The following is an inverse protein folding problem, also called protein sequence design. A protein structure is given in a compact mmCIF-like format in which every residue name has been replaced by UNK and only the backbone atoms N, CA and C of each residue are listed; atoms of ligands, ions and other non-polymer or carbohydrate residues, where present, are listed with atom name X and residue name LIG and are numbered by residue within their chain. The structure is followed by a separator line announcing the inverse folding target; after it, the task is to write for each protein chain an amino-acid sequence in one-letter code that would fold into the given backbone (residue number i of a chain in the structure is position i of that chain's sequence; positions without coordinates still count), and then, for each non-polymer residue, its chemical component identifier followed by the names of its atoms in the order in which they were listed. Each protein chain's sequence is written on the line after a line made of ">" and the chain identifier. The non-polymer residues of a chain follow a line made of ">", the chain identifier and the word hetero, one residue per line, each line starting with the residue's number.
data_IF_844524873286
#
_entry.id   IF_844524873286
#
_cell.length_a   1.000
_cell.length_b   1.000
_cell.length_c   1.000
_cell.angle_alpha   90.00
_cell.angle_beta   90.00
_cell.angle_gamma   90.00
#
_symmetry.space_group_name_H-M   'P 1'
#
loop_
_entity.id
_entity.type
_entity.pdbx_description
1 polymer ?
#
# COMPACT_ATOMS: atom_id res chain seq x y z
N UNK A 1 -5.96 3.01 -16.92
CA UNK A 1 -5.17 2.20 -16.77
C UNK A 1 -4.51 1.71 -18.20
N UNK A 2 -3.08 2.29 -18.53
CA UNK A 2 -2.92 2.08 -19.96
C UNK A 2 -2.91 0.64 -20.17
N UNK A 3 -2.20 -0.93 -19.00
CA UNK A 3 -2.53 -1.80 -19.48
C UNK A 3 -3.18 -2.39 -19.94
N UNK A 4 -4.88 -2.64 -19.45
CA UNK A 4 -5.69 -2.80 -19.64
C UNK A 4 -6.90 -1.77 -20.29
N UNK A 5 -6.28 -0.73 -20.53
CA UNK A 5 -7.60 0.35 -20.96
C UNK A 5 -6.16 0.99 -22.06
N UNK A 6 -5.50 0.43 -22.57
CA UNK A 6 -4.29 1.63 -24.21
C UNK A 6 -4.94 2.27 -24.63
N UNK A 7 -6.17 2.81 -25.14
CA UNK A 7 -7.04 3.82 -25.74
C UNK A 7 -7.23 4.46 -24.75
N UNK A 8 -7.15 4.91 -23.34
CA UNK A 8 -7.97 5.71 -22.62
C UNK A 8 -9.38 5.81 -22.39
N UNK A 9 -9.75 4.84 -22.55
CA UNK A 9 -11.19 5.04 -23.07
C UNK A 9 -12.23 5.16 -21.83
N UNK A 10 -12.76 6.59 -21.83
CA UNK A 10 -13.73 7.17 -20.80
C UNK A 10 -14.77 6.23 -21.05
N UNK A 11 -15.51 5.38 -21.19
CA UNK A 11 -16.24 4.65 -20.87
C UNK A 11 -15.97 3.32 -20.13
N UNK A 12 -15.10 3.04 -19.95
CA UNK A 12 -13.88 2.34 -18.78
C UNK A 12 -13.95 2.71 -17.59
N UNK A 13 -13.06 3.72 -17.89
CA UNK A 13 -13.12 4.79 -16.17
C UNK A 13 -14.41 4.92 -15.58
N UNK A 14 -15.67 5.68 -16.51
CA UNK A 14 -16.68 5.69 -15.80
C UNK A 14 -17.55 4.66 -15.52
N UNK A 15 -17.61 3.01 -15.98
CA UNK A 15 -17.95 2.18 -15.55
C UNK A 15 -17.51 1.78 -13.97
N UNK A 16 -15.85 2.45 -14.15
CA UNK A 16 -15.02 1.93 -12.41
C UNK A 16 -15.54 3.37 -11.04
N UNK A 17 -15.57 4.63 -11.98
CA UNK A 17 -16.25 5.08 -11.40
C UNK A 17 -17.40 4.81 -10.51
N UNK A 18 -18.49 4.34 -11.61
CA UNK A 18 -19.97 3.69 -10.93
C UNK A 18 -20.43 2.94 -10.11
N UNK A 19 -19.07 1.67 -10.46
CA UNK A 19 -19.53 0.53 -9.69
C UNK A 19 -18.33 1.41 -7.99
N UNK A 20 -17.65 1.78 -7.87
CA UNK A 20 -17.21 2.25 -6.58
C UNK A 20 -17.90 3.36 -5.87
N UNK A 21 -18.70 3.80 -6.76
CA UNK A 21 -20.22 5.13 -6.21
C UNK A 21 -20.94 4.60 -5.65
N UNK A 22 -21.52 3.44 -5.97
CA UNK A 22 -22.69 2.47 -5.86
C UNK A 22 -22.25 1.80 -4.38
N UNK A 23 -21.05 1.65 -4.11
CA UNK A 23 -20.95 1.45 -2.87
C UNK A 23 -20.42 2.52 -2.12
N UNK A 24 -20.28 4.08 -2.25
CA UNK A 24 -20.04 4.80 -1.51
C UNK A 24 -21.42 5.22 -1.20
N UNK A 25 -22.36 5.70 -2.02
CA UNK A 25 -23.93 5.88 -1.66
C UNK A 25 -24.37 4.55 -0.80
N UNK A 26 -24.18 3.83 -0.67
CA UNK A 26 -24.46 2.50 0.30
C UNK A 26 -24.08 2.47 1.27
N UNK A 27 -23.04 3.36 2.07
CA UNK A 27 -22.18 3.26 3.19
C UNK A 27 -22.66 3.07 4.61
N UNK A 28 -23.76 3.99 4.60
CA UNK A 28 -24.54 4.41 5.74
C UNK A 28 -25.37 2.86 5.75
N UNK A 29 -25.90 2.17 5.03
CA UNK A 29 -26.86 0.99 4.92
C UNK A 29 -26.11 -0.10 5.37
N UNK A 30 -24.68 -0.32 4.73
CA UNK A 30 -23.63 -1.24 4.94
C UNK A 30 -23.11 -0.80 5.77
N UNK A 31 -23.14 -0.33 6.65
CA UNK A 31 -22.17 -0.08 7.71
C UNK A 31 -20.65 0.44 7.59
N UNK A 32 -20.04 0.83 5.91
CA UNK A 32 -18.81 1.51 5.40
C UNK A 32 -18.43 2.37 6.06
N UNK A 33 -17.24 2.48 6.63
CA UNK A 33 -16.66 3.68 6.82
C UNK A 33 -15.26 3.58 6.83
N UNK A 34 -14.47 4.37 7.23
CA UNK A 34 -12.52 4.77 7.50
C UNK A 34 -12.58 4.63 9.13
N UNK A 35 -11.53 3.11 9.37
CA UNK A 35 -11.74 3.00 10.79
C UNK A 35 -10.55 4.10 11.16
N UNK A 36 -10.94 4.61 12.14
CA UNK A 36 -10.75 5.95 13.10
C UNK A 36 -8.84 5.62 13.83
N UNK A 37 -8.44 4.10 13.77
CA UNK A 37 -6.91 4.47 14.09
C UNK A 37 -6.16 2.87 13.17
N UNK A 38 -5.94 3.81 12.17
CA UNK A 38 -4.93 3.30 11.44
C UNK A 38 -4.03 1.93 11.49
N UNK A 39 -3.29 2.34 12.68
CA UNK A 39 -2.59 1.15 13.17
C UNK A 39 -3.31 -0.15 13.53
N UNK A 40 -4.52 0.22 14.47
CA UNK A 40 -5.05 -1.00 14.83
C UNK A 40 -5.90 -1.36 14.03
N UNK A 41 -6.73 -0.86 13.02
CA UNK A 41 -6.93 -1.67 11.89
C UNK A 41 -6.45 -2.97 11.36
N UNK A 42 -5.45 -2.92 11.48
CA UNK A 42 -4.39 -4.54 11.18
C UNK A 42 -4.16 -5.30 11.98
N UNK A 43 -4.74 -4.74 13.22
CA UNK A 43 -4.94 -5.95 14.50
C UNK A 43 -6.19 -7.30 14.70
N UNK A 44 -5.71 -7.98 15.05
CA UNK A 44 -6.52 -8.79 15.07
C UNK A 44 -7.89 -8.84 15.94
N UNK A 45 -8.19 -7.90 16.83
CA UNK A 45 -8.99 -7.19 17.63
C UNK A 45 -10.03 -6.77 16.84
N UNK A 46 -9.86 -6.54 15.45
CA UNK A 46 -10.47 -5.31 15.05
C UNK A 46 -10.91 -5.76 12.87
N UNK A 47 -10.93 -7.00 13.49
CA UNK A 47 -10.95 -7.87 11.84
C UNK A 47 -12.33 -7.82 11.82
N UNK A 48 -13.36 -7.50 10.27
CA UNK A 48 -14.58 -6.88 10.69
C UNK A 48 -14.52 -5.68 11.02
N UNK A 49 -13.97 -4.79 10.86
CA UNK A 49 -14.22 -3.36 11.72
C UNK A 49 -15.23 -2.66 9.79
N UNK A 50 -15.67 -1.82 10.17
CA UNK A 50 -16.41 -0.78 9.00
C UNK A 50 -15.53 -0.68 7.85
N UNK A 51 -14.36 -0.52 8.24
CA UNK A 51 -13.43 -0.63 6.62
C UNK A 51 -13.16 -1.77 6.01
N UNK A 52 -13.65 -3.02 6.35
CA UNK A 52 -13.35 -4.22 6.01
C UNK A 52 -14.50 -4.58 4.59
N UNK A 53 -13.93 -4.64 3.29
CA UNK A 53 -14.98 -4.53 2.66
C UNK A 53 -14.96 -6.60 1.89
N UNK A 54 -13.90 -6.99 1.71
CA UNK A 54 -13.70 -8.56 1.69
C UNK A 54 -12.20 -8.85 2.11
N UNK A 55 -11.94 -9.59 2.81
CA UNK A 55 -11.08 -10.38 3.51
C UNK A 55 -10.72 -12.04 3.52
N UNK A 56 -9.59 -12.25 3.50
CA UNK A 56 -9.43 -13.80 3.60
C UNK A 56 -9.07 -14.12 5.13
N UNK A 57 -9.91 -14.81 5.39
CA UNK A 57 -9.59 -15.13 7.42
C UNK A 57 -8.70 -16.25 7.28
N UNK A 58 -7.87 -15.86 8.40
CA UNK A 58 -6.95 -17.29 9.72
C UNK A 58 -7.82 -17.49 10.36
N UNK A 59 -7.66 -18.41 10.87
CA UNK A 59 -7.41 -19.08 12.42
C UNK A 59 -6.41 -19.97 12.64
N UNK A 60 -6.01 -19.85 14.21
CA UNK A 60 -4.98 -20.81 15.23
C UNK A 60 -5.73 -22.16 15.58
N UNK A 61 -7.36 -22.12 15.57
CA UNK A 61 -7.91 -22.98 16.47
C UNK A 61 -8.32 -24.06 15.03
N UNK A 62 -9.05 -23.73 13.78
CA UNK A 62 -9.56 -24.43 12.92
C UNK A 62 -7.97 -25.15 12.18
N UNK A 63 -6.64 -25.27 12.23
CA UNK A 63 -5.45 -26.04 11.80
C UNK A 63 -5.21 -25.70 10.23
N UNK A 64 -5.96 -25.25 9.93
CA UNK A 64 -6.14 -25.20 8.20
C UNK A 64 -5.43 -24.37 7.63
N UNK A 65 -5.35 -22.74 8.57
CA UNK A 65 -5.68 -21.21 7.65
C UNK A 65 -4.74 -20.86 8.52
N UNK A 66 -4.03 -20.81 8.87
CA UNK A 66 -2.62 -19.74 9.20
C UNK A 66 -1.74 -18.91 8.39
N UNK A 67 -1.40 -17.89 8.57
CA UNK A 67 -0.47 -17.03 7.69
C UNK A 67 1.12 -16.93 8.47
N UNK A 68 1.69 -16.23 7.63
CA UNK A 68 3.08 -16.29 8.41
C UNK A 68 3.68 -14.49 8.01
N UNK A 69 3.07 -13.63 8.24
CA UNK A 69 3.38 -12.33 8.44
C UNK A 69 4.13 -12.18 9.02
N UNK A 70 4.15 -12.57 10.38
CA UNK A 70 4.86 -11.88 11.61
C UNK A 70 5.88 -12.32 11.40
N UNK A 71 6.66 -13.58 10.62
CA UNK A 71 7.39 -14.19 10.37
C UNK A 71 8.64 -13.66 9.39
N UNK A 72 7.48 -13.78 8.08
CA UNK A 72 8.16 -13.01 6.86
C UNK A 72 8.39 -11.87 7.21
N UNK A 73 7.94 -10.93 8.10
CA UNK A 73 7.72 -9.28 8.24
C UNK A 73 8.82 -9.22 8.62
N UNK A 74 9.21 -9.97 9.85
CA UNK A 74 10.82 -9.71 10.87
C UNK A 74 11.55 -10.74 10.91
N UNK A 75 11.61 -11.55 10.85
CA UNK A 75 12.47 -12.76 11.63
C UNK A 75 12.80 -13.19 9.73
N UNK A 76 12.35 -13.61 8.80
CA UNK A 76 13.06 -13.65 7.34
C UNK A 76 12.91 -12.26 6.66
N UNK A 77 12.68 -11.41 6.88
CA UNK A 77 12.63 -10.32 6.23
C UNK A 77 12.95 -9.74 4.62
N UNK A 78 11.99 -10.85 4.21
CA UNK A 78 11.70 -11.51 2.70
C UNK A 78 11.43 -9.97 2.10
N UNK A 79 10.37 -9.24 2.86
CA UNK A 79 9.81 -7.75 1.90
C UNK A 79 10.02 -6.74 3.03
N UNK A 80 11.26 -6.09 2.76
CA UNK A 80 11.61 -5.12 3.54
C UNK A 80 11.39 -4.01 2.77
N UNK A 81 10.61 -2.96 3.86
CA UNK A 81 10.33 -1.54 2.96
C UNK A 81 11.78 -0.75 2.45
N UNK A 82 11.42 0.02 1.35
CA UNK A 82 12.84 0.49 0.78
C UNK A 82 12.57 1.97 1.12
N UNK A 83 13.77 2.39 1.35
CA UNK A 83 13.98 4.03 1.60
C UNK A 83 13.12 4.84 0.65
N UNK A 84 12.90 4.73 -0.78
CA UNK A 84 12.34 5.53 -1.51
C UNK A 84 10.37 5.58 -0.92
N UNK A 85 10.32 4.41 -0.48
CA UNK A 85 9.19 4.45 -0.23
C UNK A 85 8.65 5.62 1.40
N UNK A 86 10.11 4.81 2.00
CA UNK A 86 9.83 5.74 3.21
C UNK A 86 10.35 7.37 2.92
N UNK A 87 10.92 8.14 2.01
CA UNK A 87 10.82 9.01 1.76
C UNK A 87 9.36 10.07 0.86
N UNK A 88 8.65 8.84 0.73
CA UNK A 88 7.28 9.10 -0.04
C UNK A 88 6.36 9.33 1.10
N UNK A 89 6.63 8.94 2.74
CA UNK A 89 5.56 9.60 3.26
C UNK A 89 5.61 10.97 3.74
N UNK A 90 5.16 12.20 3.23
CA UNK A 90 5.25 13.46 4.01
C UNK A 90 5.48 13.49 5.21
N UNK A 91 6.02 14.74 5.33
CA UNK A 91 5.24 15.35 7.05
C UNK A 91 3.84 15.86 6.87
N UNK A 92 4.03 15.78 8.20
CA UNK A 92 2.18 16.40 8.53
C UNK A 92 1.90 17.19 8.42
N UNK A 93 2.97 18.39 7.86
CA UNK A 93 2.27 19.47 7.03
C UNK A 93 2.40 19.51 5.29
N UNK A 94 2.19 18.14 4.76
CA UNK A 94 2.53 18.24 3.47
C UNK A 94 4.24 18.53 2.45
N UNK A 95 4.94 18.81 3.65
CA UNK A 95 6.08 18.98 3.27
C UNK A 95 6.95 17.21 2.79
N UNK A 96 7.89 17.64 1.95
CA UNK A 96 8.58 16.82 2.21
C UNK A 96 9.59 15.62 3.06
N UNK A 97 10.03 14.61 2.76
CA UNK A 97 10.43 13.65 3.85
C UNK A 97 12.10 14.50 3.90
N UNK A 98 12.59 14.30 5.10
CA UNK A 98 14.08 14.32 5.03
C UNK A 98 14.20 12.53 5.49
N UNK A 99 15.54 12.18 4.78
CA UNK A 99 16.43 10.80 5.36
C UNK A 99 16.81 10.96 6.78
N UNK A 100 16.70 10.17 7.35
CA UNK A 100 16.88 10.08 8.99
C UNK A 100 16.10 10.64 9.84
N UNK A 101 14.82 11.79 9.39
CA UNK A 101 14.33 11.95 10.32
C UNK A 101 12.89 11.71 10.17
N UNK A 102 12.47 10.63 10.97
CA UNK A 102 11.08 9.92 10.87
C UNK A 102 9.95 11.07 12.35
N UNK A 103 10.10 11.58 12.83
CA UNK A 103 9.34 12.43 14.02
C UNK A 103 8.14 12.74 13.46
N UNK A 104 8.17 13.58 12.37
CA UNK A 104 6.83 14.57 11.73
C UNK A 104 6.64 13.97 10.84
N UNK A 105 6.88 12.69 10.21
CA UNK A 105 6.19 11.82 8.58
C UNK A 105 4.78 11.90 9.06
N UNK A 106 3.96 11.27 8.01
CA UNK A 106 2.36 11.30 8.45
C UNK A 106 2.49 9.82 8.60
N UNK A 107 1.10 10.01 9.84
CA UNK A 107 1.26 8.89 10.98
C UNK A 107 1.62 7.26 10.44
N UNK A 108 0.93 7.34 9.06
CA UNK A 108 1.01 5.85 8.27
C UNK A 108 2.27 5.00 8.09
N UNK A 109 3.30 5.82 8.17
CA UNK A 109 4.88 5.61 8.41
C UNK A 109 4.89 4.78 9.11
N UNK A 110 5.03 5.44 10.61
CA UNK A 110 5.63 4.48 11.63
C UNK A 110 4.18 3.36 11.95
N UNK A 111 2.72 3.38 11.72
CA UNK A 111 2.18 2.17 11.64
C UNK A 111 2.19 1.62 10.77
N UNK A 112 2.94 1.52 9.40
CA UNK A 112 3.58 0.26 8.10
C UNK A 112 5.02 0.07 8.89
N UNK A 113 5.51 0.93 9.44
CA UNK A 113 7.08 0.29 9.15
C UNK A 113 7.72 0.63 10.73
N UNK A 114 8.36 -0.54 10.82
CA UNK A 114 9.38 -0.18 12.22
C UNK A 114 10.79 0.38 11.55
N UNK A 115 11.28 1.34 12.17
CA UNK A 115 12.17 1.86 11.71
C UNK A 115 13.56 2.20 12.81
N UNK A 116 14.79 2.51 12.66
CA UNK A 116 15.77 2.81 13.38
C UNK A 116 15.09 3.86 14.52
N UNK A 117 15.20 3.34 15.61
CA UNK A 117 14.35 4.09 16.89
C UNK A 117 13.70 3.59 17.16
N UNK A 118 12.26 3.25 16.36
CA UNK A 118 10.80 2.58 16.93
C UNK A 118 10.86 1.76 17.78
N UNK A 119 9.68 1.63 18.31
CA UNK A 119 9.75 0.55 19.56
C UNK A 119 8.94 -0.79 18.85
N UNK A 120 9.90 -2.11 19.34
CA UNK A 120 9.60 -2.96 18.85
C UNK A 120 9.52 -4.49 20.08
N UNK A 121 8.89 -4.70 20.60
CA UNK A 121 8.35 -5.97 20.88
C UNK A 121 8.52 -5.39 22.17
N UNK A 122 8.16 -3.99 22.90
CA UNK A 122 7.99 -3.04 23.64
C UNK A 122 8.89 -2.32 24.47
N UNK A 123 10.27 -2.84 23.32
CA UNK A 123 11.57 -2.17 23.63
C UNK A 123 11.82 -0.70 22.82
N UNK A 124 11.99 -0.01 22.96
CA UNK A 124 12.43 1.64 22.74
C UNK A 124 13.78 1.21 21.74
N UNK A 125 13.99 1.66 20.47
CA UNK A 125 15.04 1.59 19.89
C UNK A 125 15.15 0.35 19.23
N UNK A 126 14.43 0.20 18.14
CA UNK A 126 14.85 -0.73 17.30
C UNK A 126 16.03 -0.65 17.08
N UNK A 127 16.81 -2.31 16.64
CA UNK A 127 18.58 -1.66 16.50
C UNK A 127 18.67 -2.10 15.53
N UNK A 128 19.15 -1.13 14.32
CA UNK A 128 19.42 -1.34 12.94
C UNK A 128 20.08 -3.00 12.64
N UNK A 129 20.13 -3.72 13.46
CA UNK A 129 21.08 -5.34 13.23
C UNK A 129 20.15 -6.07 13.33
N UNK A 130 19.25 -5.93 14.11
CA UNK A 130 17.98 -7.44 14.53
C UNK A 130 16.94 -7.49 13.91
N UNK A 131 15.90 -6.39 13.68
CA UNK A 131 14.30 -6.20 12.71
C UNK A 131 14.82 -5.38 11.70
N UNK A 132 15.66 -4.21 11.91
CA UNK A 132 15.81 -3.58 10.28
C UNK A 132 17.06 -3.78 9.31
N UNK A 133 17.19 -4.94 9.36
CA UNK A 133 18.44 -5.72 8.79
C UNK A 133 18.11 -5.18 7.41
N UNK A 134 19.51 -4.69 6.21
CA UNK A 134 19.19 -4.74 4.91
C UNK A 134 19.15 -2.84 4.58
N UNK A 135 17.91 -3.37 4.60
CA UNK A 135 17.24 -1.75 4.22
C UNK A 135 17.27 -0.68 5.28
N UNK A 136 17.44 -1.13 6.70
CA UNK A 136 17.05 -0.57 7.68
C UNK A 136 15.43 -0.63 8.28
N UNK A 137 14.84 -0.96 7.09
CA UNK A 137 13.46 -1.15 7.61
C UNK A 137 12.96 -2.33 7.95
N UNK A 138 11.37 -2.78 8.49
CA UNK A 138 10.95 -3.98 8.41
C UNK A 138 9.45 -3.55 8.54
N UNK A 139 8.39 -4.62 8.08
CA UNK A 139 7.20 -4.12 7.83
C UNK A 139 6.60 -4.27 9.43
N UNK A 140 5.72 -3.38 9.75
CA UNK A 140 5.04 -3.56 10.79
C UNK A 140 3.22 -3.52 11.13
N UNK A 141 2.74 -3.29 9.68
CA UNK A 141 1.35 -3.30 9.55
C UNK A 141 0.54 -4.53 9.57
N UNK A 142 1.06 -5.97 9.37
CA UNK A 142 0.44 -7.04 9.73
C UNK A 142 0.95 -7.85 10.57
N UNK A 143 1.63 -7.22 11.36
CA UNK A 143 2.00 -7.93 12.64
C UNK A 143 1.62 -7.34 13.70
N UNK A 144 1.77 -8.37 14.79
CA UNK A 144 1.13 -7.91 16.27
C UNK A 144 2.54 -7.39 16.91
N UNK A 145 3.30 -7.21 16.48
CA UNK A 145 4.83 -6.89 17.35
C UNK A 145 5.11 -5.97 18.06
N UNK A 146 4.14 -4.85 18.61
CA UNK A 146 4.02 -3.55 19.08
C UNK A 146 4.65 -3.59 20.42
N UNK A 147 4.15 -4.72 21.17
CA UNK A 147 4.11 -4.69 22.56
C UNK A 147 4.08 -6.15 22.85
N UNK A 148 4.15 -7.11 22.47
CA UNK A 148 4.01 -8.63 22.53
C UNK A 148 5.37 -9.11 22.11
N UNK A 149 5.56 -9.91 23.29
CA UNK A 149 6.81 -10.94 23.11
C UNK A 149 6.27 -11.87 21.85
N UNK A 150 7.57 -11.95 21.40
CA UNK A 150 7.29 -13.11 20.27
C UNK A 150 6.79 -14.61 20.49
N UNK A 151 5.70 -15.24 20.24
CA UNK A 151 5.28 -15.59 20.59
C UNK A 151 6.39 -16.94 19.78
N UNK A 152 6.30 -18.59 20.76
CA UNK A 152 6.74 -19.29 19.98
C UNK A 152 6.18 -19.56 18.40
N UNK A 153 5.02 -19.50 18.05
CA UNK A 153 4.20 -20.12 17.00
C UNK A 153 4.19 -18.78 16.39
N UNK A 154 4.65 -17.83 16.12
CA UNK A 154 5.02 -16.49 14.89
C UNK A 154 4.91 -17.22 14.14
N UNK A 155 4.95 -18.26 13.37
CA UNK A 155 4.89 -18.65 11.80
C UNK A 155 3.17 -18.79 11.76
N UNK A 156 2.72 -19.04 12.81
CA UNK A 156 0.67 -19.43 12.36
C UNK A 156 0.11 -18.37 12.89
N UNK A 157 0.40 -17.33 12.55
CA UNK A 157 -0.83 -15.86 12.79
C UNK A 157 -2.06 -16.13 12.28
N UNK A 158 -2.72 -15.69 12.92
CA UNK A 158 -4.24 -15.75 12.82
C UNK A 158 -4.97 -14.11 12.39
N UNK A 159 -3.76 -12.88 11.85
CA UNK A 159 -4.34 -11.58 11.29
C UNK A 159 -4.86 -11.99 9.97
N UNK A 160 -5.78 -11.63 9.77
CA UNK A 160 -6.83 -11.58 8.60
C UNK A 160 -6.04 -10.42 7.51
N UNK A 161 -6.21 -10.95 6.61
CA UNK A 161 -6.21 -10.32 5.43
C UNK A 161 -6.83 -9.71 4.33
N UNK A 162 -7.29 -7.87 4.85
CA UNK A 162 -7.98 -7.67 3.93
C UNK A 162 -7.49 -6.97 2.22
N UNK A 163 -8.52 -7.90 1.57
CA UNK A 163 -8.07 -7.81 0.34
C UNK A 163 -8.62 -6.93 -0.16
N UNK A 164 -10.05 -6.47 0.07
CA UNK A 164 -10.58 -5.05 -0.46
C UNK A 164 -10.63 -4.65 0.98
N UNK A 165 -10.63 -2.98 0.85
CA UNK A 165 -11.17 -2.49 1.96
C UNK A 165 -11.58 -0.48 1.69
N UNK A 166 -12.32 -0.20 2.49
CA UNK A 166 -13.33 1.49 2.19
C UNK A 166 -12.19 1.82 1.63
N UNK A 167 -11.11 2.24 1.99
CA UNK A 167 -10.11 2.94 1.56
C UNK A 167 -9.88 3.02 -0.35
N UNK A 168 -9.91 1.55 0.16
CA UNK A 168 -9.27 1.14 -1.65
C UNK A 168 -10.64 1.84 -2.66
N UNK A 169 -12.13 1.37 -2.08
CA UNK A 169 -13.24 2.12 -2.73
C UNK A 169 -13.00 3.55 -3.30
N UNK A 170 -12.75 4.47 -1.94
CA UNK A 170 -12.51 5.52 -2.29
C UNK A 170 -11.80 6.30 -3.31
N UNK A 171 -10.42 5.71 -2.93
CA UNK A 171 -9.35 6.03 -3.95
C UNK A 171 -9.33 5.41 -5.44
N UNK A 172 -10.09 3.83 -5.29
CA UNK A 172 -10.51 3.53 -6.79
C UNK A 172 -11.76 4.70 -7.32
N UNK A 173 -12.40 5.05 -6.49
CA UNK A 173 -13.53 6.15 -7.34
C UNK A 173 -12.88 7.40 -7.47
N UNK A 174 -11.95 7.59 -6.59
CA UNK A 174 -11.46 8.99 -6.91
C UNK A 174 -10.31 9.06 -8.45
N UNK A 175 -9.56 7.80 -8.43
CA UNK A 175 -8.77 7.97 -9.77
C UNK A 175 -9.67 7.92 -11.09
N UNK A 176 -10.85 6.74 -10.93
CA UNK A 176 -11.30 6.87 -11.71
C UNK A 176 -12.18 7.84 -12.30
N UNK A 177 -12.89 8.51 -11.37
CA UNK A 177 -13.78 9.69 -11.65
C UNK A 177 -12.83 11.14 -11.84
N UNK A 178 -11.54 11.33 -11.66
CA UNK A 178 -10.34 11.83 -11.60
C UNK A 178 -10.55 11.79 -13.61
N UNK A 179 -10.20 10.63 -14.11
CA UNK A 179 -10.10 10.40 -15.63
C UNK A 179 -11.13 10.67 -16.36
N UNK A 180 -12.29 10.91 -15.84
CA UNK A 180 -13.41 11.01 -16.70
C UNK A 180 -13.79 12.52 -16.87
N UNK A 181 -12.95 13.06 -15.21
CA UNK A 181 -13.60 14.82 -15.31
C UNK A 181 -12.55 15.19 -16.31
N UNK A 182 -12.82 16.38 -16.71
CA UNK A 182 -12.08 17.56 -17.22
C UNK A 182 -11.25 18.23 -16.41
N UNK A 183 -11.81 18.51 -15.14
CA UNK A 183 -11.02 19.02 -13.55
C UNK A 183 -11.79 18.17 -12.77
N UNK A 184 -11.14 17.98 -11.59
CA UNK A 184 -11.85 17.47 -10.73
C UNK A 184 -12.82 18.03 -9.68
N UNK A 185 -13.75 16.67 -9.64
CA UNK A 185 -15.16 17.17 -9.43
C UNK A 185 -14.84 17.19 -7.50
N UNK A 186 -15.77 18.16 -6.82
CA UNK A 186 -16.20 18.28 -5.36
C UNK A 186 -15.60 16.91 -4.86
N UNK A 187 -16.78 15.63 -5.37
CA UNK A 187 -16.46 14.23 -4.86
C UNK A 187 -15.01 13.12 -4.88
N UNK A 188 -14.37 14.03 -5.80
CA UNK A 188 -12.85 13.15 -6.15
C UNK A 188 -12.26 13.94 -5.16
N UNK A 189 -12.37 15.25 -4.51
CA UNK A 189 -11.64 15.85 -3.38
C UNK A 189 -12.22 15.07 -1.72
N UNK A 190 -13.36 15.04 -1.80
CA UNK A 190 -13.95 14.18 -0.92
C UNK A 190 -13.20 12.66 -0.79
N UNK A 191 -13.49 12.02 -1.53
CA UNK A 191 -12.64 10.37 -1.06
C UNK A 191 -11.55 10.65 -0.78
N UNK A 192 -10.34 11.70 -1.62
CA UNK A 192 -8.66 11.76 -0.99
C UNK A 192 -8.62 12.23 0.02
N UNK A 193 -9.63 13.65 0.53
CA UNK A 193 -9.45 14.11 1.92
C UNK A 193 -10.07 13.16 2.88
N UNK A 194 -11.11 12.17 2.70
CA UNK A 194 -11.32 11.12 3.69
C UNK A 194 -10.18 10.47 4.23
N UNK A 195 -9.80 10.23 3.39
CA UNK A 195 -8.39 8.99 3.50
C UNK A 195 -7.11 10.07 4.00
N UNK A 196 -6.80 11.34 3.72
CA UNK A 196 -5.81 11.92 4.62
C UNK A 196 -6.50 12.45 5.63
N UNK A 197 -7.44 13.05 5.91
CA UNK A 197 -8.17 13.76 7.26
C UNK A 197 -8.37 12.40 8.44
N UNK A 198 -8.68 11.07 7.97
CA UNK A 198 -8.47 9.96 9.13
C UNK A 198 -7.08 9.74 9.89
N UNK A 199 -6.07 10.12 9.40
CA UNK A 199 -4.72 10.39 9.78
C UNK A 199 -4.24 11.45 10.55
N UNK A 200 -5.06 12.79 10.23
CA UNK A 200 -4.82 13.87 10.11
C UNK A 200 -3.77 14.57 9.38
N UNK A 201 -3.12 14.30 8.26
CA UNK A 201 -2.83 14.98 7.19
C UNK A 201 -3.68 16.16 6.52
N UNK A 202 -3.01 17.48 6.40
CA UNK A 202 -3.91 18.14 5.12
C UNK A 202 -4.41 17.75 4.01
N UNK A 203 -5.93 18.40 4.08
CA UNK A 203 -6.44 18.00 2.96
C UNK A 203 -6.40 19.47 1.83
N UNK A 204 -6.62 18.85 0.57
CA UNK A 204 -6.96 19.76 -0.46
C UNK A 204 -8.29 20.74 -0.91
N UNK A 205 -7.85 21.87 -0.61
CA UNK A 205 -9.07 22.92 -1.02
C UNK A 205 -9.81 22.66 -2.71
N UNK A 206 -11.16 22.40 -2.49
CA UNK A 206 -12.12 22.38 -4.05
C UNK A 206 -11.43 22.79 -4.77
N UNK A 207 -11.14 22.49 -6.23
CA UNK A 207 -10.95 23.57 -7.45
C UNK A 207 -9.53 23.71 -7.31
N UNK A 208 -8.90 23.68 -6.08
CA UNK A 208 -7.36 23.84 -6.33
C UNK A 208 -6.34 22.87 -6.64
N UNK A 209 -6.71 22.24 -7.47
CA UNK A 209 -5.85 21.08 -8.21
C UNK A 209 -6.27 20.77 -9.82
N UNK A 210 -5.58 20.68 -10.68
CA UNK A 210 -5.92 20.30 -12.12
C UNK A 210 -5.77 18.59 -12.15
N UNK A 211 -6.15 18.20 -13.63
CA UNK A 211 -6.39 16.77 -13.68
C UNK A 211 -5.91 15.91 -13.27
N UNK A 212 -4.50 16.87 -13.98
CA UNK A 212 -3.07 15.88 -13.72
C UNK A 212 -2.48 15.97 -11.99
N UNK A 213 -2.58 17.48 -11.75
CA UNK A 213 -1.97 16.76 -10.45
C UNK A 213 -2.99 15.80 -9.16
N UNK A 214 -4.28 16.34 -9.19
CA UNK A 214 -4.51 14.85 -8.67
C UNK A 214 -4.57 13.55 -8.73
N UNK A 215 -4.48 13.32 -10.12
CA UNK A 215 -3.56 12.01 -10.32
C UNK A 215 -2.18 11.79 -9.80
N UNK A 216 -1.84 12.69 -9.38
CA UNK A 216 -0.34 12.05 -8.84
C UNK A 216 -0.48 12.40 -7.63
N UNK A 217 -1.64 13.13 -7.35
CA UNK A 217 -2.16 13.23 -5.61
C UNK A 217 -2.69 11.94 -5.12
N UNK A 218 -3.07 11.22 -6.12
CA UNK A 218 -4.13 9.74 -5.99
C UNK A 218 -3.17 8.74 -5.86
N UNK A 219 -2.32 9.01 -7.08
CA UNK A 219 -1.18 7.72 -6.95
C UNK A 219 0.10 7.54 -5.70
N UNK A 220 0.22 8.91 -5.22
CA UNK A 220 0.70 9.31 -3.98
C UNK A 220 0.26 8.74 -2.65
N UNK A 221 -0.88 9.05 -2.26
CA UNK A 221 -2.20 8.54 -1.52
C UNK A 221 -2.52 7.16 -1.87
N UNK A 222 -2.64 6.44 -2.81
CA UNK A 222 -2.41 5.12 -2.75
C UNK A 222 -1.70 4.79 -2.52
N UNK A 223 -0.04 4.89 -2.77
CA UNK A 223 1.26 4.40 -2.65
C UNK A 223 1.48 4.19 -1.28
N UNK A 224 1.13 5.52 -0.37
CA UNK A 224 1.33 5.86 1.01
C UNK A 224 0.35 4.55 1.84
N UNK A 225 -1.07 5.16 1.72
CA UNK A 225 -2.10 4.46 2.16
C UNK A 225 -2.31 2.73 2.37
N UNK A 226 -1.65 2.09 1.06
CA UNK A 226 -1.60 0.77 0.95
C UNK A 226 -0.11 -0.15 1.25
N UNK A 227 0.43 0.73 1.33
CA UNK A 227 2.07 -0.21 1.50
C UNK A 227 2.15 -1.14 2.47
N UNK A 228 2.54 -2.57 2.20
CA UNK A 228 2.91 -3.43 2.20
C UNK A 228 1.56 -4.31 2.22
N UNK A 229 0.30 -3.87 1.72
CA UNK A 229 -1.03 -4.58 1.06
C UNK A 229 -0.71 -5.21 -0.18
N UNK A 230 0.57 -5.15 -0.58
CA UNK A 230 0.71 -6.16 -2.29
C UNK A 230 -0.11 -4.83 -3.80
N UNK A 231 -0.52 -3.60 -3.07
CA UNK A 231 -1.04 -3.15 -4.35
C UNK A 231 -0.30 -2.50 -5.40
N UNK A 232 0.69 -1.97 -4.70
CA UNK A 232 1.37 -1.10 -5.18
C UNK A 232 2.02 -1.87 -6.44
N UNK A 233 2.16 -2.83 -6.78
CA UNK A 233 3.25 -3.75 -7.95
C UNK A 233 2.28 -3.56 -8.97
N UNK A 234 1.20 -4.06 -8.68
CA UNK A 234 -0.31 -3.59 -9.81
C UNK A 234 -0.34 -2.25 -10.26
N UNK A 235 0.10 -1.44 -9.59
CA UNK A 235 -0.41 -0.08 -9.74
C UNK A 235 0.74 0.90 -10.55
N UNK A 236 1.96 0.61 -10.13
CA UNK A 236 2.99 0.97 -11.29
C UNK A 236 2.75 0.31 -12.77
N UNK A 237 2.47 -1.16 -12.38
CA UNK A 237 2.47 -1.62 -14.04
C UNK A 237 0.77 -1.22 -14.51
N UNK A 238 -0.34 -1.24 -14.03
CA UNK A 238 -1.65 -0.28 -14.81
C UNK A 238 -1.18 1.12 -15.31
N UNK A 239 -0.39 1.81 -14.12
CA UNK A 239 -0.51 3.28 -14.92
C UNK A 239 0.81 3.22 -15.95
N UNK A 240 1.91 2.19 -16.24
CA UNK A 240 3.02 2.07 -16.78
C UNK A 240 4.12 3.17 -16.70
N UNK A 241 4.28 2.98 -15.03
CA UNK A 241 4.99 3.51 -14.38
C UNK A 241 6.23 2.83 -13.64
N UNK A 242 6.20 1.25 -13.76
CA UNK A 242 7.10 0.80 -13.53
C UNK A 242 8.75 0.58 -13.80
N UNK A 243 8.68 0.94 -15.20
CA UNK A 243 10.37 1.90 -15.59
C UNK A 243 10.67 2.64 -14.84
N UNK A 244 9.70 3.58 -14.73
CA UNK A 244 10.63 5.05 -13.70
C UNK A 244 11.02 4.70 -12.30
N UNK A 245 10.17 3.75 -11.40
CA UNK A 245 10.32 2.85 -10.16
C UNK A 245 11.49 1.65 -9.83
N UNK A 246 11.33 1.25 -11.01
CA UNK A 246 11.92 -0.34 -10.90
C UNK A 246 13.15 -0.15 -11.08
N UNK A 247 14.00 0.89 -12.58
CA UNK A 247 15.02 1.54 -12.49
C UNK A 247 15.78 2.16 -11.81
N UNK A 248 16.08 1.47 -10.32
CA UNK A 248 16.60 2.77 -9.54
C UNK A 248 17.34 1.98 -8.49
N UNK A 249 19.04 2.30 -8.14
CA UNK A 249 19.25 1.87 -6.75
C UNK A 249 18.67 1.49 -5.68
N UNK A 250 18.61 0.43 -4.92
CA UNK A 250 18.20 0.66 -3.70
C UNK A 250 18.96 1.24 -2.77
N UNK A 251 18.58 1.81 -1.48
CA UNK A 251 19.70 2.29 -0.88
C UNK A 251 19.20 2.03 0.45
N UNK A 252 20.00 1.64 1.31
CA UNK A 252 19.56 1.45 3.36
C UNK A 252 19.06 2.95 3.63
N UNK A 253 18.47 2.64 5.03
CA UNK A 253 18.25 4.12 5.75
C UNK A 253 19.40 4.78 5.72
N UNK A 254 20.39 4.92 5.68
CA UNK A 254 21.60 5.80 5.78
C UNK A 254 22.22 6.15 4.70
N UNK A 255 21.11 6.39 3.14
CA UNK A 255 21.69 6.10 2.20
C UNK A 255 22.57 5.07 0.95
N UNK A 256 23.14 4.73 1.78
CA UNK A 256 24.26 3.33 1.72
C UNK A 256 23.52 2.73 0.16
N UNK A 257 24.53 2.61 -1.03
CA UNK A 257 23.51 1.42 -1.94
C UNK A 257 23.88 0.29 -1.89
N UNK A 258 23.02 -0.80 -1.73
CA UNK A 258 22.70 -2.19 -1.51
C UNK A 258 22.46 -2.88 -2.72
N UNK A 259 21.85 -2.47 -3.51
CA UNK A 259 21.73 -3.02 -5.14
C UNK A 259 20.82 -2.28 -5.90
N UNK A 260 20.85 -2.74 -7.03
CA UNK A 260 20.42 -1.96 -8.35
C UNK A 260 18.90 -2.96 -8.95
N UNK A 261 17.99 -2.69 -9.43
CA UNK A 261 17.08 -2.85 -9.96
C UNK A 261 17.39 -2.72 -11.87
N UNK A 262 17.17 -3.71 -12.53
CA UNK A 262 16.74 -3.51 -13.52
C UNK A 262 15.21 -3.78 -14.09
N UNK A 263 14.64 -3.06 -14.90
CA UNK A 263 13.32 -3.44 -15.37
C UNK A 263 13.35 -2.85 -16.75
N UNK A 264 12.86 -3.86 -17.95
CA UNK A 264 13.06 -4.09 -19.36
C UNK A 264 11.29 -3.55 -19.93
N UNK A 265 11.34 -2.15 -20.51
CA UNK A 265 9.58 -2.23 -20.29
C UNK A 265 8.67 -2.71 -21.37
N UNK A 266 10.01 -3.51 -22.46
CA UNK A 266 9.31 -4.60 -23.56
C UNK A 266 8.91 -5.97 -23.21
N UNK A 267 9.56 -6.44 -22.04
CA UNK A 267 9.38 -7.90 -21.27
C UNK A 267 8.54 -7.40 -20.16
N UNK A 268 9.13 -6.65 -19.03
CA UNK A 268 8.74 -6.77 -17.71
C UNK A 268 7.39 -6.48 -17.60
N UNK A 269 6.68 -5.97 -17.80
CA UNK A 269 5.50 -5.34 -18.01
C UNK A 269 4.59 -6.81 -17.52
N UNK A 270 4.57 -7.94 -18.31
CA UNK A 270 3.70 -8.70 -18.84
C UNK A 270 4.81 -9.81 -17.44
N UNK A 271 4.08 -11.01 -17.01
CA UNK A 271 4.79 -11.97 -16.85
C UNK A 271 5.36 -12.75 -18.21
N UNK A 272 6.42 -13.51 -17.68
CA UNK A 272 7.25 -14.15 -18.73
C UNK A 272 6.79 -15.64 -18.70
N UNK A 273 6.34 -16.04 -20.28
CA UNK A 273 5.54 -17.43 -20.31
C UNK A 273 6.81 -18.39 -19.54
N UNK A 274 6.76 -19.53 -18.82
CA UNK A 274 7.57 -20.31 -18.14
C UNK A 274 8.22 -21.02 -19.32
N UNK A 275 9.48 -21.08 -18.98
CA UNK A 275 10.09 -21.88 -20.01
C UNK A 275 9.58 -23.54 -20.71
N UNK A 276 9.27 -24.13 -19.74
CA UNK A 276 8.63 -25.68 -19.36
C UNK A 276 7.43 -25.66 -20.65
N UNK A 277 6.89 -24.32 -20.38
CA UNK A 277 5.58 -24.32 -21.47
C UNK A 277 5.94 -23.70 -23.34
N UNK A 278 6.93 -23.17 -22.79
CA UNK A 278 7.27 -22.87 -24.31
C UNK A 278 7.91 -24.01 -25.01
N UNK A 279 8.75 -24.91 -24.30
CA UNK A 279 9.02 -26.21 -25.27
C UNK A 279 8.17 -27.12 -25.40
N UNK A 280 6.94 -26.95 -24.11
CA UNK A 280 5.90 -28.06 -24.68
C UNK A 280 4.82 -27.47 -25.54
N UNK A 281 5.08 -25.87 -26.14
CA UNK A 281 4.10 -25.53 -26.59
C UNK A 281 4.58 -24.59 -28.01
N UNK A 282 5.13 -25.05 -29.23
CA UNK A 282 6.01 -24.44 -30.13
C UNK A 282 5.04 -23.03 -30.79
N UNK A 283 3.96 -23.19 -30.52
CA UNK A 283 3.04 -22.18 -30.71
C UNK A 283 3.28 -20.27 -29.62
N UNK A 284 4.15 -20.97 -28.24
CA UNK A 284 4.25 -20.11 -27.61
C UNK A 284 5.57 -18.91 -27.88
N UNK A 285 5.02 -17.76 -28.15
CA UNK A 285 6.16 -16.94 -28.59
C UNK A 285 6.46 -15.82 -27.31
N UNK A 286 7.52 -15.27 -26.87
CA UNK A 286 7.84 -14.58 -26.13
C UNK A 286 8.18 -13.19 -26.17
#
# INVERSE_FOLDING_TARGET
>A
SKLVNPSNDAAKWQAAADAAKAVIEKEAQAGYDLFGDYRKLFLPANEHSCECVFNIEFSKTKNTAVNSFNVYSVQYRNNAPLLDLVMDYRTTTDGAATMGKYDNLDPRFAATNFYPGSTFLGKANCPAGEVCQFTGFAHRKLTIYDAQKRDSDDSNGETNYMFIRYADVLLMFAEAQNEVDATPSDAVYDAVNRVRGRVGMPTYAYGSKSQSEMREIIRHERRVEFAGEGLYYNDIRRWMTAELVMNAVIQDYAGTDIAVRAFDPDRDYWWPVPADQILLNKKLEQ
#
